data_IF_235265857362
#
_entry.id   IF_235265857362
#
_cell.length_a   1.000
_cell.length_b   1.000
_cell.length_c   1.000
_cell.angle_alpha   90.00
_cell.angle_beta   90.00
_cell.angle_gamma   90.00
#
_symmetry.space_group_name_H-M   'P 1'
#
loop_
_entity.id
_entity.type
_entity.pdbx_description
1 polymer ?
#
# COMPACT_ATOMS: atom_id res chain seq x y z
N UNK A 1 17.44 -18.38 21.24
CA UNK A 1 17.43 -18.61 19.71
C UNK A 1 18.10 -17.77 18.90
N UNK A 2 18.87 -18.67 18.25
CA UNK A 2 20.19 -18.00 17.72
C UNK A 2 19.99 -18.19 16.21
N UNK A 3 18.69 -17.52 15.08
CA UNK A 3 18.75 -17.34 14.19
C UNK A 3 19.73 -16.48 13.42
N UNK A 4 20.64 -17.19 12.42
CA UNK A 4 21.74 -15.82 11.89
C UNK A 4 20.88 -14.85 10.59
N UNK A 5 19.54 -14.69 10.83
CA UNK A 5 18.78 -13.80 9.95
C UNK A 5 18.24 -12.58 10.44
N UNK A 6 18.83 -11.88 12.04
CA UNK A 6 18.24 -10.73 12.46
C UNK A 6 19.16 -9.64 11.95
N UNK A 7 19.27 -9.12 11.52
CA UNK A 7 19.31 -7.51 11.05
C UNK A 7 19.71 -6.71 12.16
N UNK A 8 20.44 -5.79 12.35
CA UNK A 8 20.57 -4.72 13.39
C UNK A 8 19.15 -4.08 13.77
N UNK A 9 18.68 -3.78 12.60
CA UNK A 9 17.56 -3.10 12.70
C UNK A 9 16.30 -3.73 13.85
N UNK A 10 16.56 -5.25 14.31
CA UNK A 10 15.65 -5.90 15.08
C UNK A 10 15.76 -5.89 16.39
N UNK A 11 17.13 -5.48 17.12
CA UNK A 11 18.15 -5.24 18.02
C UNK A 11 16.83 -4.56 19.01
N UNK A 12 17.13 -2.90 17.92
CA UNK A 12 16.63 -1.87 18.38
C UNK A 12 14.99 -1.65 18.67
N UNK A 13 14.87 -2.15 18.23
CA UNK A 13 12.83 -2.66 18.87
C UNK A 13 12.53 -3.58 19.29
N UNK A 14 13.37 -4.87 19.95
CA UNK A 14 13.30 -5.39 21.41
C UNK A 14 12.80 -4.76 22.17
N UNK A 15 11.54 -4.47 22.88
CA UNK A 15 11.42 -4.27 25.00
C UNK A 15 11.15 -5.23 25.09
N UNK A 16 11.58 -6.17 25.53
CA UNK A 16 10.97 -7.16 26.70
C UNK A 16 10.80 -6.44 28.42
N UNK A 17 11.66 -5.58 28.44
CA UNK A 17 11.92 -4.90 29.75
C UNK A 17 11.66 -3.55 30.33
N UNK A 18 10.94 -3.15 31.92
CA UNK A 18 10.54 -1.50 31.98
C UNK A 18 11.36 -0.79 32.07
N UNK A 19 12.66 -1.16 32.12
CA UNK A 19 13.63 0.02 31.78
C UNK A 19 15.17 -1.14 30.96
N UNK A 20 15.62 -0.08 30.42
CA UNK A 20 16.48 -0.51 29.44
C UNK A 20 17.94 -1.03 30.40
N UNK A 21 18.49 -1.50 29.98
CA UNK A 21 19.33 -2.49 30.65
C UNK A 21 21.06 -1.75 30.67
N UNK A 22 21.35 -1.42 29.87
CA UNK A 22 22.63 -0.08 29.55
C UNK A 22 22.40 1.37 30.82
N UNK A 23 21.07 1.68 30.34
CA UNK A 23 21.12 3.29 30.75
C UNK A 23 20.00 3.75 31.50
N UNK A 24 19.29 2.55 32.02
CA UNK A 24 18.13 2.42 33.13
C UNK A 24 17.04 3.30 32.41
N UNK A 25 17.11 4.04 30.56
CA UNK A 25 15.91 4.74 30.18
C UNK A 25 14.63 3.75 30.02
N UNK A 26 13.32 4.23 30.50
CA UNK A 26 12.17 3.43 31.09
C UNK A 26 11.50 3.29 29.33
N UNK A 27 10.62 2.44 28.95
CA UNK A 27 10.37 1.95 27.84
C UNK A 27 8.96 2.34 28.32
N UNK A 28 8.26 3.31 27.67
CA UNK A 28 6.70 3.20 27.91
C UNK A 28 5.56 2.26 27.51
N UNK A 29 5.49 1.47 28.21
CA UNK A 29 4.34 0.47 27.61
C UNK A 29 3.01 1.23 27.28
N UNK A 30 2.65 2.30 27.48
CA UNK A 30 1.60 3.34 27.30
C UNK A 30 1.62 3.86 25.80
N UNK A 31 2.88 4.24 25.17
CA UNK A 31 3.33 5.26 24.27
C UNK A 31 2.93 3.83 23.19
N UNK A 32 3.87 2.63 23.84
CA UNK A 32 3.32 1.59 23.05
C UNK A 32 2.01 0.70 21.83
N UNK A 33 1.49 1.02 23.13
CA UNK A 33 -0.44 0.63 23.25
C UNK A 33 -0.43 2.09 22.35
N UNK A 34 -0.64 3.00 22.78
CA UNK A 34 -0.82 4.32 21.76
C UNK A 34 0.03 4.22 19.84
N UNK A 35 0.69 3.85 20.39
CA UNK A 35 1.44 3.65 18.61
C UNK A 35 0.92 2.96 17.99
N UNK A 36 0.58 1.99 18.20
CA UNK A 36 0.26 0.33 17.40
C UNK A 36 -0.45 0.34 16.79
N UNK A 37 -0.96 0.13 15.83
CA UNK A 37 -2.18 0.18 15.00
C UNK A 37 -2.61 -1.18 14.96
N UNK A 38 -2.17 -2.35 15.64
CA UNK A 38 -2.34 -3.47 15.46
C UNK A 38 -1.70 -3.99 16.74
N UNK A 39 -1.95 -4.74 17.34
CA UNK A 39 -0.80 -5.77 18.49
C UNK A 39 -0.62 -6.98 18.20
N UNK A 40 0.15 -7.94 17.35
CA UNK A 40 -0.01 -9.38 17.30
C UNK A 40 0.79 -10.02 18.24
N UNK A 41 0.26 -11.43 19.10
CA UNK A 41 1.21 -11.65 20.31
C UNK A 41 1.26 -13.03 19.41
N UNK A 42 2.30 -13.50 18.81
CA UNK A 42 2.57 -14.65 18.16
C UNK A 42 4.18 -15.23 18.89
N UNK A 43 4.56 -16.72 19.10
CA UNK A 43 3.21 -17.29 19.61
C UNK A 43 2.81 -17.11 20.91
N UNK A 44 1.86 -17.09 21.25
CA UNK A 44 0.79 -17.06 22.54
C UNK A 44 1.13 -18.71 23.47
N UNK A 45 2.00 -18.31 24.17
CA UNK A 45 1.74 -19.91 25.00
C UNK A 45 0.64 -19.69 26.27
N UNK A 46 0.56 -20.84 26.94
CA UNK A 46 -0.67 -21.20 27.34
C UNK A 46 -0.67 -19.90 28.82
N UNK A 47 0.97 -19.76 29.32
CA UNK A 47 1.24 -19.22 30.34
C UNK A 47 0.80 -17.49 29.84
N UNK A 48 0.98 -16.48 28.60
CA UNK A 48 0.73 -16.05 28.54
C UNK A 48 -0.50 -15.70 28.39
N UNK A 49 -1.84 -16.60 27.55
CA UNK A 49 -2.88 -16.69 27.59
C UNK A 49 -3.51 -16.29 28.61
N UNK A 50 -3.22 -17.15 29.82
CA UNK A 50 -3.75 -17.30 31.30
C UNK A 50 -3.21 -16.25 31.55
N UNK A 51 -2.28 -15.42 31.65
CA UNK A 51 -2.19 -13.95 32.36
C UNK A 51 -2.93 -12.52 31.31
N UNK A 52 -2.82 -12.76 30.29
CA UNK A 52 -4.18 -11.76 29.94
C UNK A 52 -5.55 -11.95 30.02
N UNK A 53 -6.34 -13.03 30.25
CA UNK A 53 -7.39 -13.54 30.30
C UNK A 53 -7.86 -13.17 31.78
N UNK A 54 -6.54 -12.75 32.75
CA UNK A 54 -6.80 -12.64 33.83
C UNK A 54 -5.93 -11.18 34.54
N UNK A 55 -5.48 -10.68 33.69
CA UNK A 55 -4.75 -9.31 33.88
C UNK A 55 -3.36 -9.40 34.71
N UNK A 56 -2.77 -10.38 34.59
CA UNK A 56 -1.73 -10.52 35.77
C UNK A 56 -0.61 -9.77 35.10
N UNK A 57 -0.56 -8.25 35.25
CA UNK A 57 0.45 -7.40 34.25
C UNK A 57 1.78 -7.70 35.15
N UNK A 58 2.87 -8.86 35.03
CA UNK A 58 3.89 -8.68 35.56
C UNK A 58 4.87 -9.19 34.48
N UNK A 59 5.27 -8.72 33.51
CA UNK A 59 6.04 -8.17 32.21
C UNK A 59 5.74 -7.06 31.12
N UNK A 60 6.60 -6.75 30.48
CA UNK A 60 6.28 -5.57 30.17
C UNK A 60 5.56 -5.73 28.53
N UNK A 61 5.12 -7.59 28.34
CA UNK A 61 4.25 -7.84 27.12
C UNK A 61 2.70 -7.83 27.96
N UNK A 62 2.17 -8.04 29.11
CA UNK A 62 0.56 -8.08 29.06
C UNK A 62 0.49 -6.49 29.55
N UNK A 63 1.26 -5.89 30.57
CA UNK A 63 1.28 -4.61 30.71
C UNK A 63 0.99 -4.29 29.57
N UNK A 64 1.91 -3.82 28.33
CA UNK A 64 1.45 -3.49 26.78
C UNK A 64 0.15 -3.68 26.22
N UNK A 65 -0.36 -4.87 26.69
CA UNK A 65 -1.81 -5.64 26.16
C UNK A 65 -2.73 -4.61 27.11
N UNK A 66 -2.55 -4.48 28.20
CA UNK A 66 -3.90 -3.93 29.28
C UNK A 66 -3.80 -2.38 28.75
N UNK A 67 -2.83 -1.78 28.10
CA UNK A 67 -2.98 -0.44 27.53
C UNK A 67 -3.38 -0.26 26.12
N UNK A 68 -3.21 -1.41 25.70
CA UNK A 68 -3.20 -1.51 24.36
C UNK A 68 -4.84 -1.00 23.35
N UNK A 69 -5.19 -0.20 22.63
CA UNK A 69 -6.56 0.55 22.12
C UNK A 69 -6.30 0.11 20.57
N UNK A 70 -5.58 -0.42 20.40
CA UNK A 70 -5.29 -1.30 18.69
C UNK A 70 -6.31 -2.87 19.06
N UNK A 71 -6.56 -3.40 18.13
CA UNK A 71 -7.49 -4.69 18.23
C UNK A 71 -5.64 -5.96 18.34
N UNK A 72 -6.33 -6.60 18.93
CA UNK A 72 -5.20 -7.13 19.68
C UNK A 72 -5.27 -9.10 18.74
N UNK A 73 -4.32 -9.15 18.20
CA UNK A 73 -4.50 -10.44 17.47
C UNK A 73 -3.59 -11.86 18.51
N UNK A 74 -3.96 -12.95 18.74
CA UNK A 74 -3.77 -14.06 19.50
C UNK A 74 -3.16 -15.20 18.62
N UNK A 75 -2.10 -15.29 18.45
CA UNK A 75 -1.90 -16.65 17.78
C UNK A 75 -1.34 -18.15 18.92
N UNK A 76 -1.87 -18.72 19.61
CA UNK A 76 -1.96 -19.88 20.10
C UNK A 76 -0.81 -21.06 19.79
N UNK A 77 0.26 -21.15 20.63
CA UNK A 77 1.17 -22.52 20.12
C UNK A 77 1.46 -23.15 21.51
N UNK A 78 1.04 -24.21 21.63
CA UNK A 78 1.26 -25.19 22.99
C UNK A 78 1.01 -26.72 22.51
N UNK A 79 1.34 -27.34 23.35
CA UNK A 79 1.28 -28.94 23.00
C UNK A 79 -0.73 -29.26 22.82
N UNK A 80 -0.57 -30.73 22.43
CA UNK A 80 -2.06 -30.88 22.06
C UNK A 80 -2.80 -31.04 23.32
N UNK A 81 -2.07 -31.66 24.55
CA UNK A 81 -3.27 -31.68 26.27
C UNK A 81 -3.10 -30.40 26.59
N UNK A 82 -2.44 -29.30 26.17
CA UNK A 82 -2.29 -27.89 26.72
C UNK A 82 -3.27 -27.45 26.37
N UNK A 83 -3.71 -27.14 25.26
CA UNK A 83 -4.23 -26.60 24.04
C UNK A 83 -5.94 -26.91 25.00
N UNK A 84 -6.30 -28.35 24.30
CA UNK A 84 -7.33 -29.12 24.93
C UNK A 84 -8.02 -28.79 26.44
N UNK A 85 -6.86 -28.20 27.45
CA UNK A 85 -7.10 -28.43 28.52
C UNK A 85 -8.19 -27.32 28.96
N UNK A 86 -9.15 -27.47 29.84
CA UNK A 86 -10.41 -26.76 29.91
C UNK A 86 -9.98 -25.65 30.13
N UNK A 87 -8.89 -25.33 31.08
CA UNK A 87 -8.46 -24.03 31.70
C UNK A 87 -8.08 -23.30 30.64
N UNK A 88 -7.19 -23.66 28.98
CA UNK A 88 -6.59 -22.42 28.39
C UNK A 88 -8.22 -22.97 27.03
N UNK A 89 -8.90 -23.22 27.05
CA UNK A 89 -10.43 -23.13 26.34
C UNK A 89 -10.65 -21.68 26.99
N UNK A 90 -11.44 -22.20 28.03
CA UNK A 90 -12.05 -21.19 29.38
C UNK A 90 -11.25 -19.52 28.68
N UNK A 91 -9.28 -19.59 28.98
CA UNK A 91 -9.29 -18.55 28.83
C UNK A 91 -9.34 -17.97 27.48
N UNK A 92 -8.98 -18.34 26.34
CA UNK A 92 -9.45 -17.99 24.91
C UNK A 92 -10.87 -17.51 24.94
N UNK A 93 -11.83 -18.08 25.39
CA UNK A 93 -13.09 -17.81 25.61
C UNK A 93 -13.01 -16.66 26.11
N UNK A 94 -12.54 -16.17 27.07
CA UNK A 94 -12.43 -14.90 28.01
C UNK A 94 -11.39 -13.99 26.99
N UNK A 95 -10.68 -14.36 26.47
CA UNK A 95 -9.84 -12.93 25.49
C UNK A 95 -11.02 -13.21 24.43
N UNK A 96 -11.40 -13.75 23.86
CA UNK A 96 -12.60 -13.39 22.76
C UNK A 96 -13.78 -12.55 23.05
N UNK A 97 -14.14 -12.52 24.51
CA UNK A 97 -14.83 -11.94 25.19
C UNK A 97 -14.64 -10.75 25.31
N UNK A 98 -13.33 -10.21 25.21
CA UNK A 98 -12.63 -9.28 25.59
C UNK A 98 -12.60 -8.41 24.26
N UNK A 99 -12.99 -9.14 23.09
CA UNK A 99 -12.49 -8.41 21.81
C UNK A 99 -11.21 -8.87 20.96
N UNK A 100 -10.36 -9.46 21.70
CA UNK A 100 -9.20 -10.41 21.41
C UNK A 100 -9.63 -11.24 20.06
N UNK A 101 -8.59 -10.95 18.80
CA UNK A 101 -9.17 -11.87 17.92
C UNK A 101 -8.05 -13.35 17.65
N UNK A 102 -8.84 -14.22 18.16
CA UNK A 102 -7.59 -15.32 18.45
C UNK A 102 -7.66 -16.18 16.92
N UNK A 103 -6.37 -15.77 16.25
CA UNK A 103 -5.92 -16.89 15.28
C UNK A 103 -6.13 -18.08 15.73
N UNK A 104 -6.48 -19.37 15.37
CA UNK A 104 -6.56 -20.66 15.04
C UNK A 104 -5.38 -21.58 14.71
N UNK A 105 -4.74 -22.63 15.77
CA UNK A 105 -3.88 -22.80 15.80
C UNK A 105 -3.61 -23.85 14.62
N UNK A 106 -2.84 -24.19 13.69
CA UNK A 106 -2.78 -24.76 12.98
C UNK A 106 -2.65 -26.62 13.29
N UNK A 107 -3.11 -27.91 12.60
CA UNK A 107 -2.68 -29.16 12.90
C UNK A 107 -1.26 -28.95 12.18
N UNK A 108 -0.83 -30.04 13.11
CA UNK A 108 0.90 -30.60 12.30
C UNK A 108 1.49 -31.49 13.62
N UNK A 109 2.46 -31.63 12.98
CA UNK A 109 3.72 -31.89 14.38
C UNK A 109 4.33 -30.89 15.18
N UNK A 110 3.94 -31.31 16.66
CA UNK A 110 4.27 -30.76 17.47
C UNK A 110 5.45 -30.51 18.06
N UNK A 111 6.12 -29.90 18.80
CA UNK A 111 7.57 -30.31 19.59
C UNK A 111 7.89 -31.61 20.16
N UNK A 112 6.87 -31.98 20.71
CA UNK A 112 6.73 -33.60 21.43
C UNK A 112 6.52 -34.81 20.36
N UNK A 113 6.75 -34.32 19.17
CA UNK A 113 6.40 -35.36 18.06
C UNK A 113 4.96 -36.01 17.99
N UNK A 114 4.12 -35.53 18.96
CA UNK A 114 2.64 -35.38 18.61
C UNK A 114 2.00 -34.82 17.01
N UNK A 115 1.45 -35.26 16.80
CA UNK A 115 0.50 -34.93 15.45
C UNK A 115 -1.25 -34.47 16.02
N UNK A 116 -1.63 -32.77 16.08
CA UNK A 116 -2.68 -32.38 16.32
C UNK A 116 -2.65 -31.09 16.43
N UNK A 117 -3.68 -30.29 16.63
CA UNK A 117 -3.93 -28.93 17.04
C UNK A 117 -3.20 -28.19 17.92
N UNK A 118 -2.75 -27.48 17.79
CA UNK A 118 -1.49 -26.71 18.73
C UNK A 118 -0.51 -26.04 18.32
N UNK A 119 -0.03 -26.20 17.30
CA UNK A 119 1.18 -25.80 16.52
C UNK A 119 0.92 -24.24 15.95
N UNK A 120 1.55 -23.09 16.60
CA UNK A 120 1.12 -21.35 15.53
C UNK A 120 1.08 -21.59 14.10
N UNK A 121 0.24 -20.93 13.51
CA UNK A 121 -0.47 -20.83 12.64
C UNK A 121 0.58 -20.15 11.98
N UNK A 122 0.71 -20.78 10.12
CA UNK A 122 1.86 -20.70 9.69
C UNK A 122 1.95 -18.54 9.75
N UNK A 123 3.12 -17.74 9.24
CA UNK A 123 3.19 -16.50 9.45
C UNK A 123 2.50 -15.99 7.94
N UNK A 124 2.10 -16.53 7.40
CA UNK A 124 1.83 -16.00 5.84
C UNK A 124 -0.22 -15.95 5.90
N UNK A 125 -0.54 -17.17 6.58
CA UNK A 125 -1.64 -17.27 6.79
C UNK A 125 -1.94 -16.11 8.31
N UNK A 126 -1.54 -15.81 9.03
CA UNK A 126 -1.17 -14.26 10.11
C UNK A 126 -1.62 -13.76 9.15
N UNK A 127 -0.31 -13.12 8.54
CA UNK A 127 -0.36 -11.78 7.54
C UNK A 127 -1.80 -11.86 6.78
N UNK A 128 -2.34 -13.02 6.04
CA UNK A 128 -3.58 -12.75 5.47
C UNK A 128 -4.35 -12.36 6.41
N UNK A 129 -4.86 -12.93 7.71
CA UNK A 129 -6.00 -12.31 9.07
C UNK A 129 -6.16 -11.09 8.96
N UNK A 130 -4.63 -10.33 9.53
CA UNK A 130 -4.58 -8.76 9.61
C UNK A 130 -5.11 -8.00 8.60
N UNK A 131 -4.27 -8.22 7.24
CA UNK A 131 -4.87 -7.81 6.10
C UNK A 131 -6.48 -8.04 5.68
N UNK A 132 -7.27 -9.19 5.81
CA UNK A 132 -8.55 -9.33 5.81
C UNK A 132 -9.44 -8.37 6.80
N UNK A 133 -8.44 -7.96 8.53
CA UNK A 133 -9.37 -7.72 9.31
C UNK A 133 -9.09 -6.13 8.67
N UNK A 134 -8.23 -5.47 8.54
CA UNK A 134 -7.93 -4.37 7.83
C UNK A 134 -8.47 -3.75 7.12
N UNK A 135 -8.74 -4.87 5.82
CA UNK A 135 -9.79 -4.67 4.86
C UNK A 135 -11.10 -4.41 4.92
N UNK A 136 -11.73 -5.48 5.76
CA UNK A 136 -13.20 -5.29 6.16
C UNK A 136 -13.64 -4.26 7.05
N UNK A 137 -12.66 -3.63 7.56
CA UNK A 137 -13.16 -2.48 8.50
C UNK A 137 -13.05 -1.20 7.76
N UNK A 138 -12.08 -0.91 6.78
CA UNK A 138 -11.51 0.30 6.30
C UNK A 138 -12.74 1.03 5.27
N UNK A 139 -12.43 2.51 5.67
CA UNK A 139 -12.83 3.41 5.13
C UNK A 139 -13.69 2.89 3.49
N UNK A 140 -12.65 2.29 2.96
CA UNK A 140 -12.75 2.08 1.28
C UNK A 140 -13.25 0.66 0.81
N UNK A 141 -13.76 -0.09 2.30
CA UNK A 141 -14.26 -1.61 2.64
C UNK A 141 -15.12 -1.34 1.14
N UNK A 142 -15.41 -2.81 0.25
CA UNK A 142 -16.00 -2.92 -0.51
C UNK A 142 -15.87 -1.79 -1.90
N UNK A 143 -15.07 -1.22 -2.05
CA UNK A 143 -14.58 -0.39 -3.22
C UNK A 143 -13.39 -1.03 -3.75
N UNK A 144 -13.46 -0.41 -5.26
CA UNK A 144 -12.44 -0.71 -6.45
C UNK A 144 -11.82 0.46 -6.94
N UNK A 145 -10.56 0.34 -6.78
CA UNK A 145 -10.18 1.64 -7.24
C UNK A 145 -8.85 1.15 -8.24
N UNK A 146 -8.45 1.51 -9.70
CA UNK A 146 -8.34 1.52 -10.56
C UNK A 146 -6.78 2.51 -10.12
N UNK A 147 -5.83 2.03 -10.38
CA UNK A 147 -4.72 3.17 -10.22
C UNK A 147 -3.69 3.02 -11.30
N UNK A 148 -3.15 3.94 -12.19
CA UNK A 148 -2.14 3.26 -12.93
C UNK A 148 -0.48 4.22 -12.59
N UNK A 149 0.24 3.73 -12.41
CA UNK A 149 1.28 4.11 -12.34
C UNK A 149 2.66 4.12 -12.55
N UNK A 150 4.14 4.26 -12.58
CA UNK A 150 5.20 4.32 -13.34
C UNK A 150 5.10 4.81 -14.75
N UNK A 151 6.44 4.55 -15.71
CA UNK A 151 6.02 5.41 -17.11
C UNK A 151 5.69 4.46 -17.81
N UNK A 152 5.67 4.75 -19.10
CA UNK A 152 5.63 4.04 -20.49
C UNK A 152 7.12 4.19 -20.89
N UNK A 153 7.17 3.24 -22.02
CA UNK A 153 8.34 2.78 -23.12
C UNK A 153 7.61 2.27 -24.06
N UNK A 154 7.95 3.77 -25.19
CA UNK A 154 7.39 2.81 -26.63
C UNK A 154 9.10 2.77 -27.02
N UNK A 155 8.75 1.72 -27.94
CA UNK A 155 10.01 0.77 -28.41
C UNK A 155 10.09 1.69 -29.50
N UNK A 156 11.52 2.39 -29.89
CA UNK A 156 12.16 2.60 -30.93
C UNK A 156 12.47 1.05 -31.66
N UNK A 157 13.47 0.34 -31.41
CA UNK A 157 13.92 -0.80 -31.72
C UNK A 157 14.13 -1.37 -30.36
N UNK A 158 14.93 -3.13 -30.59
CA UNK A 158 15.11 -3.84 -29.79
C UNK A 158 15.68 -3.61 -28.39
N UNK A 159 16.52 -2.37 -28.47
CA UNK A 159 17.34 -1.99 -27.73
C UNK A 159 16.62 -0.34 -26.72
N UNK A 160 16.08 0.54 -27.61
CA UNK A 160 15.95 1.84 -27.56
C UNK A 160 14.36 1.93 -26.92
N UNK A 161 14.35 2.84 -26.12
CA UNK A 161 12.75 3.15 -26.21
C UNK A 161 12.86 5.02 -25.94
N UNK A 162 11.49 5.60 -26.35
CA UNK A 162 10.91 6.80 -25.43
C UNK A 162 10.20 6.58 -23.95
N UNK A 163 10.43 7.43 -23.42
CA UNK A 163 9.66 7.26 -22.12
C UNK A 163 10.11 8.47 -20.64
N UNK A 164 9.30 8.31 -19.54
CA UNK A 164 9.23 9.52 -18.71
C UNK A 164 10.44 9.15 -17.78
N UNK A 165 10.94 9.49 -16.89
CA UNK A 165 12.33 9.45 -15.54
C UNK A 165 10.96 9.19 -14.42
N UNK A 166 10.11 8.60 -14.56
CA UNK A 166 9.02 7.95 -13.08
C UNK A 166 9.03 6.65 -12.94
N UNK A 167 9.64 6.71 -11.18
CA UNK A 167 9.98 5.87 -10.79
C UNK A 167 8.69 4.28 -9.97
N UNK A 168 7.48 5.23 -10.23
CA UNK A 168 6.22 4.49 -10.03
C UNK A 168 5.83 4.76 -8.34
N UNK A 169 7.09 5.22 -7.90
CA UNK A 169 6.72 5.82 -6.18
C UNK A 169 4.98 5.80 -6.22
N UNK A 170 5.19 7.09 -6.54
CA UNK A 170 3.75 7.94 -6.16
C UNK A 170 2.31 7.05 -6.06
N UNK A 171 2.29 6.27 -7.44
CA UNK A 171 0.87 5.23 -7.60
C UNK A 171 0.91 3.98 -6.74
N UNK A 172 2.31 3.94 -6.42
CA UNK A 172 2.78 2.85 -5.55
C UNK A 172 1.69 2.84 -4.24
N UNK A 173 2.15 4.12 -3.57
CA UNK A 173 2.06 4.45 -2.45
C UNK A 173 0.61 4.55 -2.12
N UNK A 174 -0.15 5.17 -3.28
CA UNK A 174 -1.76 5.13 -3.44
C UNK A 174 -2.05 3.84 -3.57
N UNK A 175 -1.83 3.08 -4.18
CA UNK A 175 -2.25 1.47 -4.34
C UNK A 175 -2.25 1.20 -2.86
N UNK A 176 -1.25 1.28 -2.06
CA UNK A 176 -0.54 0.48 -0.89
C UNK A 176 -1.74 1.01 0.30
N UNK A 177 -2.21 2.58 0.25
CA UNK A 177 -3.24 3.25 1.06
C UNK A 177 -4.18 2.79 1.01
N UNK A 178 -4.63 2.91 -0.78
CA UNK A 178 -6.32 2.30 -0.77
C UNK A 178 -6.32 0.91 -0.03
N UNK A 179 -5.83 0.01 -0.39
CA UNK A 179 -5.43 -1.28 -0.25
C UNK A 179 -5.89 -1.49 1.55
N UNK A 180 -4.98 -0.66 2.43
CA UNK A 180 -5.11 -0.54 3.55
C UNK A 180 -6.32 0.02 4.28
N UNK A 181 -6.92 0.64 3.44
CA UNK A 181 -8.10 1.60 4.11
C UNK A 181 -9.33 0.22 3.71
N UNK A 182 -9.26 -0.91 2.84
CA UNK A 182 -10.10 -1.65 2.87
C UNK A 182 -10.74 -1.98 0.88
N UNK A 183 -10.29 -0.98 0.02
CA UNK A 183 -10.06 -0.79 -1.13
C UNK A 183 -9.66 -2.53 -2.31
N UNK A 184 -10.16 -3.01 -2.77
CA UNK A 184 -9.87 -3.84 -3.73
C UNK A 184 -9.06 -2.87 -4.46
N UNK A 185 -7.65 -3.09 -5.01
CA UNK A 185 -7.06 -2.32 -6.34
C UNK A 185 -6.42 -2.96 -7.28
N UNK A 186 -7.18 -2.35 -8.70
CA UNK A 186 -6.04 -2.85 -9.48
C UNK A 186 -4.93 -1.71 -10.24
N UNK A 187 -3.89 -2.71 -10.10
CA UNK A 187 -2.64 -1.32 -10.30
C UNK A 187 -2.11 -1.68 -11.62
N UNK A 188 -2.70 -0.82 -12.81
CA UNK A 188 -2.01 -0.88 -13.81
C UNK A 188 -0.32 -0.52 -13.24
N UNK A 189 0.28 -1.28 -13.94
CA UNK A 189 2.58 -0.37 -13.40
C UNK A 189 2.66 -0.21 -14.83
N UNK A 190 3.43 0.53 -15.58
CA UNK A 190 4.47 0.49 -16.27
C UNK A 190 5.76 -0.08 -15.57
N UNK A 191 6.96 0.12 -16.74
CA UNK A 191 8.19 -0.53 -16.23
C UNK A 191 9.08 -0.38 -14.87
N UNK A 192 8.49 -0.82 -13.83
CA UNK A 192 8.92 0.22 -12.36
C UNK A 192 9.42 -1.11 -11.70
N UNK A 193 10.92 -0.67 -10.38
CA UNK A 193 11.01 -1.96 -9.85
C UNK A 193 10.49 -1.74 -8.27
N UNK A 194 9.28 -1.06 -8.34
CA UNK A 194 8.56 -1.03 -7.21
C UNK A 194 7.74 -2.44 -7.02
N UNK A 195 7.15 -3.07 -5.59
CA UNK A 195 6.57 -4.33 -4.94
C UNK A 195 5.19 -3.63 -4.50
N UNK A 196 4.81 -4.34 -4.47
CA UNK A 196 3.28 -4.35 -3.68
C UNK A 196 3.38 -5.61 -2.79
N UNK A 197 3.05 -5.46 -1.96
CA UNK A 197 2.77 -5.94 -0.69
C UNK A 197 1.42 -6.59 0.18
N UNK A 198 0.24 -5.80 -0.41
CA UNK A 198 -0.89 -5.77 0.26
C UNK A 198 -1.87 -7.18 -0.75
N UNK A 199 -2.26 -7.95 0.06
CA UNK A 199 -3.49 -9.20 -0.88
C UNK A 199 -4.13 -8.60 -1.68
N UNK A 200 -4.75 -7.28 -1.17
CA UNK A 200 -5.98 -6.44 -2.07
C UNK A 200 -5.42 -5.75 -3.30
N UNK A 201 -4.34 -5.61 -3.90
CA UNK A 201 -4.16 -4.83 -4.82
C UNK A 201 -3.30 -6.36 -5.66
N UNK A 202 -4.39 -6.21 -6.93
CA UNK A 202 -3.69 -6.97 -8.52
C UNK A 202 -3.22 -6.01 -8.78
N UNK A 203 -2.10 -6.44 -9.64
CA UNK A 203 -0.96 -5.76 -10.29
C UNK A 203 -1.24 -6.31 -11.94
N UNK A 204 -1.30 -5.87 -12.53
CA UNK A 204 -1.17 -5.45 -13.98
C UNK A 204 -0.24 -4.73 -14.80
N UNK A 205 1.39 -5.53 -15.48
CA UNK A 205 2.23 -4.83 -15.67
C UNK A 205 2.02 -4.56 -17.06
N UNK A 206 2.50 -3.83 -17.55
CA UNK A 206 2.38 -2.96 -18.87
C UNK A 206 3.79 -2.46 -19.27
N UNK A 207 3.92 -2.45 -20.70
CA UNK A 207 5.04 -1.67 -21.58
C UNK A 207 5.06 -0.38 -21.72
N UNK A 208 3.89 -0.29 -22.59
CA UNK A 208 3.35 0.84 -23.25
C UNK A 208 2.43 1.82 -23.27
N UNK A 209 1.83 3.06 -23.54
CA UNK A 209 0.99 3.78 -23.60
C UNK A 209 -0.26 3.03 -24.32
N UNK A 210 -0.16 2.18 -25.29
CA UNK A 210 -1.37 0.99 -25.91
C UNK A 210 -1.27 0.43 -24.51
N UNK A 211 -0.81 -1.01 -24.20
CA UNK A 211 -1.04 -1.69 -23.31
C UNK A 211 -2.15 -0.84 -21.97
N UNK A 212 -1.26 0.17 -21.59
CA UNK A 212 -1.80 0.39 -20.18
C UNK A 212 -3.20 1.22 -20.62
N UNK A 213 -3.42 1.58 -21.69
CA UNK A 213 -4.36 2.39 -22.48
C UNK A 213 -6.11 1.31 -22.40
N UNK A 214 -5.16 -0.25 -23.05
CA UNK A 214 -5.85 -1.18 -22.91
C UNK A 214 -6.58 -1.58 -21.72
N UNK A 215 -5.61 -1.90 -20.63
CA UNK A 215 -5.71 -2.41 -19.41
C UNK A 215 -6.84 -1.11 -18.63
N UNK A 216 -6.77 0.49 -18.81
CA UNK A 216 -7.34 0.82 -18.44
C UNK A 216 -8.55 0.87 -18.48
N UNK A 217 -9.14 0.60 -19.88
CA UNK A 217 -10.45 0.94 -20.80
C UNK A 217 -10.98 -0.37 -20.19
N UNK A 218 -10.37 -1.59 -20.28
CA UNK A 218 -10.86 -2.98 -20.23
C UNK A 218 -11.78 -2.58 -18.47
N UNK A 219 -10.89 -1.88 -17.47
CA UNK A 219 -11.03 -2.21 -16.01
C UNK A 219 -11.73 -0.83 -15.01
N UNK A 220 -11.66 0.30 -15.75
CA UNK A 220 -11.81 1.64 -15.47
C UNK A 220 -13.76 1.35 -15.41
N UNK A 221 -14.80 0.73 -16.18
CA UNK A 221 -16.08 0.59 -16.07
C UNK A 221 -16.37 -0.14 -14.72
N UNK A 222 -15.33 -1.56 -14.41
CA UNK A 222 -15.53 -2.25 -13.38
C UNK A 222 -15.48 -1.88 -11.76
N UNK A 223 -14.71 0.11 -11.96
CA UNK A 223 -14.36 -0.40 -10.43
C UNK A 223 -15.01 1.11 -9.83
N UNK A 224 -15.06 2.18 -9.13
CA UNK A 224 -15.85 3.04 -7.81
C UNK A 224 -14.77 4.08 -8.58
N UNK A 225 -13.27 4.23 -8.48
CA UNK A 225 -12.45 5.23 -8.72
C UNK A 225 -11.55 5.10 -9.28
N UNK A 226 -10.84 5.90 -10.66
CA UNK A 226 -10.02 5.76 -11.18
C UNK A 226 -8.98 6.68 -10.81
N UNK A 227 -7.50 6.51 -10.69
CA UNK A 227 -6.34 7.74 -10.02
C UNK A 227 -5.60 7.57 -11.46
N UNK A 228 -5.37 8.57 -11.82
CA UNK A 228 -4.27 8.50 -13.02
C UNK A 228 -2.96 9.26 -12.84
N UNK A 229 -2.03 8.48 -11.89
CA UNK A 229 -0.88 8.84 -11.69
C UNK A 229 0.42 8.35 -12.64
N UNK A 230 0.38 7.46 -13.72
CA UNK A 230 1.12 7.64 -14.51
C UNK A 230 1.73 8.34 -15.16
N UNK A 231 3.71 8.24 -16.00
CA UNK A 231 3.80 9.04 -16.45
C UNK A 231 3.81 8.49 -18.20
N UNK A 232 2.78 8.43 -18.84
CA UNK A 232 2.30 8.77 -20.22
C UNK A 232 3.17 8.93 -20.98
N UNK A 233 3.73 8.37 -21.84
CA UNK A 233 4.48 9.07 -23.07
C UNK A 233 3.65 9.81 -24.04
N UNK A 234 3.53 10.73 -24.51
CA UNK A 234 2.86 11.63 -25.24
C UNK A 234 2.87 11.33 -26.48
N UNK A 235 4.09 10.60 -27.34
CA UNK A 235 4.53 10.55 -28.37
C UNK A 235 4.80 8.87 -28.35
N UNK A 236 4.61 8.23 -29.58
CA UNK A 236 5.42 7.00 -29.91
C UNK A 236 6.09 6.71 -31.39
N UNK A 237 6.96 6.04 -31.48
CA UNK A 237 7.53 6.16 -32.99
C UNK A 237 6.41 5.55 -33.48
N UNK A 238 6.10 6.23 -35.14
CA UNK A 238 5.37 5.27 -35.84
C UNK A 238 5.69 4.26 -36.57
N UNK A 239 6.79 3.80 -36.38
CA UNK A 239 7.51 2.85 -36.36
C UNK A 239 8.35 1.92 -35.69
N UNK A 240 8.31 0.77 -35.31
CA UNK A 240 9.23 -0.15 -34.66
C UNK A 240 10.20 -0.83 -35.50
N UNK A 241 11.74 -0.61 -35.50
CA UNK A 241 12.69 -1.37 -36.23
C UNK A 241 13.03 -2.44 -35.36
N UNK A 242 12.83 -3.92 -36.21
CA UNK A 242 12.71 -5.37 -35.76
C UNK A 242 14.09 -5.17 -34.99
N UNK A 243 15.20 -4.70 -35.69
CA UNK A 243 16.53 -4.85 -35.43
C UNK A 243 17.10 -3.53 -34.85
N UNK A 244 18.20 -3.67 -33.83
CA UNK A 244 18.78 -2.36 -33.50
C UNK A 244 19.40 -1.53 -34.38
N UNK A 245 19.22 -0.28 -34.91
CA UNK A 245 19.24 0.55 -35.62
C UNK A 245 20.55 1.02 -35.51
N UNK A 246 21.62 0.38 -36.56
CA UNK A 246 22.84 1.11 -36.87
C UNK A 246 23.39 2.31 -36.43
N UNK A 247 24.38 3.04 -36.17
CA UNK A 247 24.87 4.21 -36.81
C UNK A 247 25.21 4.82 -37.80
N UNK A 248 24.48 4.65 -38.59
CA UNK A 248 25.07 5.18 -40.47
C UNK A 248 24.60 6.94 -40.72
N UNK A 249 25.89 7.75 -40.65
CA UNK A 249 25.86 8.75 -40.75
C UNK A 249 25.60 9.79 -38.98
N UNK A 250 25.28 10.86 -39.44
CA UNK A 250 25.62 11.68 -37.96
C UNK A 250 24.35 11.96 -37.52
N UNK A 251 23.06 11.81 -38.33
CA UNK A 251 21.56 11.65 -37.46
C UNK A 251 21.03 10.85 -37.67
N UNK A 252 19.80 10.96 -36.41
CA UNK A 252 18.68 9.86 -36.35
C UNK A 252 17.43 10.53 -36.53
N UNK A 253 16.95 10.62 -37.69
CA UNK A 253 15.44 11.07 -38.01
C UNK A 253 14.35 9.57 -37.26
N UNK A 254 13.54 10.09 -36.12
CA UNK A 254 12.49 9.46 -35.64
C UNK A 254 11.16 10.06 -35.92
N UNK A 255 10.44 9.47 -36.97
CA UNK A 255 8.88 9.92 -36.82
C UNK A 255 7.68 9.38 -35.87
N UNK A 256 7.57 10.36 -35.03
CA UNK A 256 6.35 10.08 -34.08
C UNK A 256 5.26 10.65 -34.12
N UNK A 257 4.18 9.40 -33.65
CA UNK A 257 2.44 9.97 -33.59
C UNK A 257 2.41 10.13 -32.22
N UNK A 258 1.04 10.65 -32.00
CA UNK A 258 0.44 10.84 -30.52
C UNK A 258 0.24 9.47 -30.58
N UNK A 259 0.23 8.91 -28.34
CA UNK A 259 -0.46 7.95 -28.11
C UNK A 259 -1.83 8.62 -27.89
N UNK A 260 -2.63 6.86 -26.94
CA UNK A 260 -4.44 7.59 -26.87
C UNK A 260 -4.11 8.33 -25.64
N UNK A 261 -5.02 9.46 -25.76
CA UNK A 261 -5.61 10.37 -24.39
C UNK A 261 -6.09 9.18 -22.97
N UNK A 262 -5.19 8.50 -22.51
CA UNK A 262 -6.26 7.44 -21.42
C UNK A 262 -7.25 8.29 -20.92
N UNK A 263 -6.85 9.56 -20.23
CA UNK A 263 -7.54 10.21 -19.14
C UNK A 263 -8.93 10.87 -19.96
N UNK A 264 -8.92 11.63 -20.89
CA UNK A 264 -9.38 12.09 -21.63
C UNK A 264 -10.43 10.44 -22.60
N UNK A 265 -10.19 9.33 -22.77
CA UNK A 265 -11.12 8.33 -23.08
C UNK A 265 -12.01 8.24 -21.53
N UNK A 266 -10.99 7.69 -20.30
CA UNK A 266 -11.83 7.30 -19.22
C UNK A 266 -12.83 8.34 -18.84
N UNK A 267 -12.65 9.57 -18.87
CA UNK A 267 -13.25 10.46 -18.82
C UNK A 267 -14.32 11.09 -19.90
N UNK A 268 -14.99 10.53 -20.65
CA UNK A 268 -16.09 9.88 -21.96
C UNK A 268 -16.97 9.02 -21.13
N UNK A 269 -16.29 7.80 -21.01
CA UNK A 269 -17.04 6.69 -20.07
C UNK A 269 -17.50 6.96 -18.70
N UNK A 270 -16.90 7.41 -18.39
CA UNK A 270 -16.93 7.87 -16.76
C UNK A 270 -18.67 7.74 -16.40
N UNK A 271 -19.05 7.48 -15.66
CA UNK A 271 -20.44 6.98 -14.86
C UNK A 271 -20.80 8.50 -13.58
N UNK A 272 -21.96 8.83 -13.14
CA UNK A 272 -21.89 9.47 -12.27
C UNK A 272 -21.71 9.39 -11.00
N UNK A 273 -21.54 7.89 -11.10
CA UNK A 273 -21.14 7.35 -9.66
C UNK A 273 -19.53 7.00 -9.59
N UNK A 274 -18.89 7.28 -10.40
CA UNK A 274 -17.76 6.77 -10.31
C UNK A 274 -16.78 8.42 -10.15
N UNK A 275 -15.97 7.94 -9.62
CA UNK A 275 -14.48 8.70 -9.73
C UNK A 275 -13.47 8.99 -10.83
N UNK A 276 -12.99 10.25 -11.06
CA UNK A 276 -11.55 10.33 -11.87
C UNK A 276 -10.54 10.84 -11.11
N UNK A 277 -9.93 10.64 -10.97
CA UNK A 277 -8.22 11.48 -10.50
C UNK A 277 -7.35 11.74 -11.14
N UNK A 278 -6.65 12.84 -11.48
CA UNK A 278 -5.67 13.22 -12.47
C UNK A 278 -4.58 13.36 -12.32
N UNK A 279 -3.38 13.51 -12.49
CA UNK A 279 -2.03 14.05 -11.76
C UNK A 279 -1.76 14.90 -13.14
N UNK A 280 -1.06 16.03 -12.84
CA UNK A 280 -0.18 16.93 -13.54
C UNK A 280 1.33 17.47 -12.97
N UNK A 281 1.83 17.39 -13.76
CA UNK A 281 3.06 17.68 -13.19
C UNK A 281 3.36 19.01 -14.43
N UNK A 282 3.19 20.04 -14.02
CA UNK A 282 3.46 21.30 -15.05
C UNK A 282 5.31 21.98 -14.34
N UNK A 283 5.37 22.83 -15.31
CA UNK A 283 6.63 23.74 -15.29
C UNK A 283 6.02 25.27 -15.58
N UNK A 284 4.98 25.77 -15.98
CA UNK A 284 4.79 27.14 -16.30
C UNK A 284 3.25 26.93 -16.85
N UNK A 285 2.37 27.59 -15.81
CA UNK A 285 0.83 28.53 -16.20
C UNK A 285 0.38 27.43 -15.29
N UNK A 286 0.94 27.01 -14.52
CA UNK A 286 0.71 25.47 -13.41
C UNK A 286 -1.01 25.19 -13.39
N UNK A 287 -1.28 26.47 -12.83
CA UNK A 287 -2.53 26.81 -12.29
C UNK A 287 -3.71 26.72 -13.39
N UNK A 288 -3.73 27.09 -14.37
CA UNK A 288 -4.52 27.56 -15.71
C UNK A 288 -4.29 26.11 -16.62
N UNK A 289 -3.19 25.39 -16.92
CA UNK A 289 -3.22 24.11 -17.53
C UNK A 289 -3.70 22.91 -16.65
N UNK A 290 -3.64 22.97 -15.12
CA UNK A 290 -4.67 21.85 -14.51
C UNK A 290 -5.95 22.34 -14.54
N UNK A 291 -6.45 23.61 -14.58
CA UNK A 291 -7.81 23.96 -14.45
C UNK A 291 -8.36 23.16 -15.88
N UNK A 292 -7.38 23.61 -17.01
CA UNK A 292 -7.85 23.17 -18.27
C UNK A 292 -8.20 21.55 -18.25
N UNK A 293 -7.16 20.78 -17.69
CA UNK A 293 -7.13 19.22 -17.99
C UNK A 293 -8.55 18.67 -16.80
N UNK A 294 -9.08 19.61 -15.89
CA UNK A 294 -9.31 19.42 -14.60
C UNK A 294 -10.78 19.19 -15.81
N UNK A 295 -11.26 20.27 -16.29
CA UNK A 295 -12.81 19.85 -17.14
C UNK A 295 -12.42 19.31 -18.80
N UNK A 296 -11.60 19.27 -19.12
CA UNK A 296 -11.51 18.35 -20.60
C UNK A 296 -11.16 17.05 -20.69
N UNK A 297 -11.10 16.72 -18.82
CA UNK A 297 -10.90 15.17 -18.80
C UNK A 297 -11.82 14.64 -18.10
N UNK A 298 -12.93 15.39 -17.69
CA UNK A 298 -14.08 15.14 -16.69
C UNK A 298 -12.92 14.89 -15.20
N UNK A 299 -12.96 15.14 -14.84
CA UNK A 299 -11.67 15.19 -13.65
C UNK A 299 -12.59 15.33 -12.16
N UNK A 300 -12.80 14.40 -11.09
CA UNK A 300 -13.25 15.25 -9.84
C UNK A 300 -12.20 15.85 -9.44
N UNK A 301 -11.10 15.80 -9.06
CA UNK A 301 -10.07 16.52 -8.81
C UNK A 301 -9.03 16.47 -9.39
N UNK A 302 -7.88 17.53 -9.45
CA UNK A 302 -6.53 16.79 -10.32
C UNK A 302 -5.18 17.24 -9.13
N UNK A 303 -4.55 16.60 -9.11
CA UNK A 303 -3.35 16.78 -8.23
C UNK A 303 -2.08 17.57 -8.81
N UNK A 304 -1.93 18.42 -8.40
CA UNK A 304 -0.94 19.21 -9.49
C UNK A 304 0.69 19.12 -8.50
N UNK A 305 1.86 18.78 -9.27
CA UNK A 305 3.48 19.15 -8.55
C UNK A 305 3.78 20.21 -9.50
N UNK A 306 4.78 20.59 -8.74
CA UNK A 306 5.71 21.36 -9.54
C UNK A 306 6.87 20.97 -9.60
N UNK A 307 7.33 21.34 -10.73
CA UNK A 307 8.97 20.63 -10.66
C UNK A 307 9.56 21.63 -9.99
N UNK A 308 9.47 23.13 -9.97
CA UNK A 308 9.94 23.77 -9.18
C UNK A 308 10.30 24.43 -7.77
N UNK A 309 9.66 22.75 -6.88
CA UNK A 309 9.41 22.89 -5.77
C UNK A 309 10.75 21.85 -5.31
N UNK A 310 11.83 21.91 -4.53
CA UNK A 310 12.79 21.43 -4.25
C UNK A 310 12.33 20.48 -3.40
N UNK A 311 12.70 18.73 -3.79
CA UNK A 311 12.89 17.58 -2.85
C UNK A 311 10.96 16.61 -3.35
N UNK A 312 10.75 18.13 -4.52
CA UNK A 312 9.58 17.44 -5.27
C UNK A 312 9.79 17.05 -6.53
N UNK A 313 9.38 16.12 -7.01
CA UNK A 313 9.11 15.26 -8.29
C UNK A 313 9.38 13.52 -8.45
N UNK A 314 10.17 13.29 -9.61
CA UNK A 314 10.17 11.80 -9.81
C UNK A 314 10.84 10.63 -9.10
N UNK A 315 12.23 11.51 -8.35
CA UNK A 315 13.52 10.57 -7.77
C UNK A 315 13.49 10.66 -6.43
N UNK A 316 12.72 11.74 -5.46
CA UNK A 316 12.73 11.78 -4.47
C UNK A 316 11.41 11.07 -3.31
N UNK A 317 11.44 10.91 -2.16
CA UNK A 317 10.83 10.17 -1.64
C UNK A 317 9.79 11.51 -1.01
N UNK A 318 10.08 11.94 -0.99
CA UNK A 318 8.76 13.50 -0.66
C UNK A 318 8.21 14.11 -1.73
N UNK A 319 7.35 14.64 -2.07
CA UNK A 319 6.29 15.45 -2.53
C UNK A 319 5.50 16.56 -2.17
N UNK A 320 5.60 17.67 -3.00
CA UNK A 320 4.74 18.24 -2.39
C UNK A 320 3.71 18.95 -3.45
N UNK A 321 1.94 19.04 -3.00
CA UNK A 321 1.16 18.93 -3.87
C UNK A 321 0.38 20.23 -3.35
N UNK A 322 -0.49 20.60 -4.74
CA UNK A 322 -1.62 21.58 -4.74
C UNK A 322 -3.02 19.66 -5.34
N UNK A 323 -3.92 19.91 -4.40
CA UNK A 323 -5.03 19.52 -5.10
C UNK A 323 -6.57 20.90 -5.76
N UNK A 324 -6.85 20.59 -7.02
CA UNK A 324 -7.94 21.44 -7.64
C UNK A 324 -8.62 20.83 -7.85
N UNK A 325 -10.01 21.38 -7.67
CA UNK A 325 -11.19 21.18 -8.21
C UNK A 325 -12.16 21.90 -8.43
N UNK A 326 -13.45 21.69 -9.02
CA UNK A 326 -14.26 22.65 -8.97
C UNK A 326 -15.01 23.72 -7.77
N UNK A 327 -14.56 23.11 -6.98
CA UNK A 327 -14.59 23.79 -5.32
C UNK A 327 -13.29 24.60 -4.97
N UNK A 328 -12.29 24.59 -5.53
CA UNK A 328 -11.26 25.64 -5.23
C UNK A 328 -9.86 24.93 -5.40
N UNK A 329 -9.25 25.15 -4.57
CA UNK A 329 -7.46 25.11 -4.68
C UNK A 329 -7.17 24.92 -3.42
N UNK A 330 -6.56 23.80 -2.90
CA UNK A 330 -5.64 22.99 -1.17
C UNK A 330 -4.73 22.69 -1.94
N UNK A 331 -3.81 23.53 -0.96
CA UNK A 331 -2.02 22.86 -0.95
C UNK A 331 -1.78 22.53 0.74
N UNK A 332 -0.52 21.85 -0.29
CA UNK A 332 0.01 20.68 1.29
C UNK A 332 1.45 21.10 0.99
N UNK A 333 2.30 21.29 2.46
CA UNK A 333 3.36 21.20 2.84
C UNK A 333 4.35 19.84 1.83
N UNK A 334 5.24 20.45 1.77
CA UNK A 334 6.54 19.13 1.44
C UNK A 334 6.38 17.75 2.62
N UNK A 335 5.84 16.80 1.96
CA UNK A 335 5.98 15.43 2.85
C UNK A 335 6.44 13.93 2.51
N UNK A 336 6.17 12.85 2.85
CA UNK A 336 6.49 11.83 2.20
C UNK A 336 5.73 11.22 1.60
N UNK A 337 6.28 10.35 0.19
CA UNK A 337 4.83 10.35 -0.74
C UNK A 337 3.61 9.06 0.11
N UNK A 338 4.17 8.45 1.28
CA UNK A 338 2.91 7.62 1.96
C UNK A 338 2.21 8.64 2.48
N UNK A 339 2.21 10.12 3.12
CA UNK A 339 1.55 11.07 4.05
C UNK A 339 0.99 11.50 2.63
N UNK A 340 1.41 12.00 1.35
CA UNK A 340 0.89 12.50 0.45
C UNK A 340 -0.23 11.64 0.14
N UNK A 341 -0.10 10.39 -0.04
CA UNK A 341 -1.06 9.10 -0.55
C UNK A 341 -1.99 9.51 0.07
N UNK A 342 -1.77 9.68 1.92
CA UNK A 342 -3.02 9.80 2.89
C UNK A 342 -3.97 10.88 2.70
N UNK A 343 -2.99 12.07 2.15
CA UNK A 343 -3.88 13.68 1.92
C UNK A 343 -4.71 13.55 0.64
N UNK A 344 -4.50 12.45 -0.37
CA UNK A 344 -4.91 12.42 -1.79
C UNK A 344 -6.49 11.48 -1.66
N UNK A 345 -6.18 10.53 -0.86
CA UNK A 345 -6.79 9.47 -0.25
C UNK A 345 -8.14 10.07 0.22
N UNK A 346 -7.82 11.12 1.46
CA UNK A 346 -8.80 12.11 2.45
C UNK A 346 -9.55 12.34 1.54
N UNK A 347 -9.27 12.98 0.62
CA UNK A 347 -9.64 13.86 -0.15
C UNK A 347 -10.93 12.87 -1.39
N UNK A 348 -10.25 12.30 -1.84
CA UNK A 348 -10.88 11.15 -2.73
C UNK A 348 -12.33 11.08 -1.95
N UNK A 349 -12.10 10.39 -0.30
CA UNK A 349 -13.27 9.63 0.05
C UNK A 349 -14.57 10.62 0.32
N UNK A 350 -13.97 11.92 0.84
CA UNK A 350 -14.77 12.79 0.99
C UNK A 350 -15.75 13.53 -0.47
N UNK A 351 -15.09 13.01 -1.80
CA UNK A 351 -15.82 13.15 -2.66
C UNK A 351 -16.87 11.90 -3.33
N UNK A 352 -16.51 10.92 -2.59
CA UNK A 352 -17.34 9.66 -3.18
C UNK A 352 -18.12 9.26 -1.83
#
# INVERSE_FOLDING_TARGET
DRSPSRGLGDVYKRQSEFFAQRDGTWNSHVDLGLWADAMLIAPATASTIGKMANGIADNMLITTYLSAKAPVFVAPAMDLDMFAHPSTQKNLDTLRSYGNHIIEPASGELASHLVGKGRMEEPENIIRVLDEFFSSTGELAGKKVLITAGPTYEKIDPVRFIGNYSSGKMGFALAEECARRGADVVLIAGPVQQKTYHSHITRIDVESAQDMYEAAMAQYPLVDAGILCAAVADFTPDAVADKKIKREGDELLLHLKPTHDIAAALGKIKTPGQKLIGFALETNDEQRNAEGKLIRKNFDFIVLNSLNDAGAGFRYDTNKISILSCRGRTDYPLKSKTEVARDIIDRMIKEM
#
